data_IF_947808107223
#
_entry.id   IF_947808107223
#
_cell.length_a   1.000
_cell.length_b   1.000
_cell.length_c   1.000
_cell.angle_alpha   90.00
_cell.angle_beta   90.00
_cell.angle_gamma   90.00
#
_symmetry.space_group_name_H-M   'P 1'
#
loop_
_entity.id
_entity.type
_entity.pdbx_description
1 polymer ?
#
# COMPACT_ATOMS: atom_id res chain seq x y z
N UNK A 1 53.88 24.78 15.46
CA UNK A 1 55.05 23.90 15.92
C UNK A 1 55.39 24.09 17.21
N UNK A 2 55.82 22.85 17.97
CA UNK A 2 56.20 22.05 18.44
C UNK A 2 54.93 21.37 19.30
N UNK A 3 55.12 19.97 19.39
CA UNK A 3 55.83 18.58 18.88
C UNK A 3 55.34 17.50 19.89
N UNK A 4 55.01 15.92 18.96
CA UNK A 4 55.00 14.59 19.71
C UNK A 4 55.97 14.47 20.82
N UNK A 5 55.41 13.45 21.62
CA UNK A 5 55.85 12.02 22.03
C UNK A 5 54.24 10.99 22.06
N UNK A 6 54.52 9.79 21.64
CA UNK A 6 54.83 8.68 21.21
C UNK A 6 55.17 7.72 22.63
N UNK A 7 54.54 6.22 21.99
CA UNK A 7 55.54 4.92 22.86
C UNK A 7 54.09 4.40 23.50
N UNK A 8 54.34 3.03 23.95
CA UNK A 8 54.58 1.67 22.79
C UNK A 8 53.93 0.74 23.85
N UNK A 9 53.31 -0.48 23.01
CA UNK A 9 53.79 -2.15 23.52
C UNK A 9 53.26 -2.49 25.10
N UNK A 10 52.86 -3.94 24.95
CA UNK A 10 52.64 -5.16 24.26
C UNK A 10 52.20 -6.40 24.90
N UNK A 11 52.24 -7.63 24.04
CA UNK A 11 51.93 -8.86 24.75
C UNK A 11 50.86 -9.58 25.07
N UNK A 12 50.57 -10.16 24.85
CA UNK A 12 50.55 -12.14 24.72
C UNK A 12 49.09 -13.15 25.56
N UNK A 13 49.17 -14.13 25.11
CA UNK A 13 49.09 -15.71 25.41
C UNK A 13 47.63 -16.25 24.87
N UNK A 14 47.70 -16.75 23.97
CA UNK A 14 47.94 -18.42 24.08
C UNK A 14 47.22 -19.20 24.64
N UNK A 15 46.33 -20.14 23.90
CA UNK A 15 46.52 -21.56 24.13
C UNK A 15 45.00 -22.35 22.92
N UNK A 16 45.46 -23.25 22.32
CA UNK A 16 45.07 -24.66 22.41
C UNK A 16 43.11 -24.76 22.71
N UNK A 17 42.78 -25.37 22.31
CA UNK A 17 42.50 -27.28 21.48
C UNK A 17 41.55 -27.69 20.86
N UNK A 18 42.12 -28.43 19.90
CA UNK A 18 41.41 -29.29 19.27
C UNK A 18 40.24 -30.52 20.20
N UNK A 19 38.98 -31.15 19.11
CA UNK A 19 38.81 -32.10 19.18
C UNK A 19 37.26 -32.13 18.31
N UNK A 20 37.02 -32.91 16.99
CA UNK A 20 37.01 -34.04 16.57
C UNK A 20 35.33 -34.53 17.16
N UNK A 21 34.36 -35.20 15.94
CA UNK A 21 33.98 -35.46 15.04
C UNK A 21 33.17 -36.11 15.00
N UNK A 22 31.72 -35.92 14.21
CA UNK A 22 30.66 -37.01 13.54
C UNK A 22 29.89 -36.67 12.87
N UNK A 23 30.18 -37.10 11.36
CA UNK A 23 29.28 -37.74 10.61
C UNK A 23 27.76 -37.65 10.53
N UNK A 24 27.40 -37.52 9.18
CA UNK A 24 26.36 -37.63 8.48
C UNK A 24 26.26 -36.82 6.98
N UNK A 25 25.78 -38.15 5.56
CA UNK A 25 26.12 -37.22 4.43
C UNK A 25 24.51 -36.76 3.64
N UNK A 26 24.45 -35.91 3.02
CA UNK A 26 23.89 -36.79 1.56
C UNK A 26 24.55 -35.14 0.67
N UNK A 27 24.72 -35.36 -0.51
CA UNK A 27 24.15 -34.90 -1.92
C UNK A 27 24.24 -33.36 -1.67
N UNK A 28 25.04 -32.04 -2.26
CA UNK A 28 25.17 -32.24 -3.69
C UNK A 28 26.83 -31.28 -4.01
N UNK A 29 27.88 -32.03 -5.09
CA UNK A 29 28.83 -31.54 -5.83
C UNK A 29 28.96 -30.01 -5.89
N UNK A 30 29.58 -29.28 -5.91
CA UNK A 30 30.33 -28.80 -6.80
C UNK A 30 31.76 -28.30 -6.50
N UNK A 31 32.84 -28.10 -7.36
CA UNK A 31 33.94 -28.53 -7.03
C UNK A 31 34.78 -27.10 -6.88
N UNK A 32 35.88 -26.86 -6.21
CA UNK A 32 36.70 -25.92 -5.71
C UNK A 32 37.28 -25.17 -7.34
N UNK A 33 37.60 -24.14 -7.67
CA UNK A 33 38.86 -23.22 -6.87
C UNK A 33 39.05 -22.08 -6.95
N UNK A 34 39.74 -21.37 -6.36
CA UNK A 34 39.79 -19.84 -5.87
C UNK A 34 40.90 -18.78 -6.63
N UNK A 35 40.93 -17.68 -6.64
CA UNK A 35 42.14 -16.49 -6.21
C UNK A 35 42.09 -15.69 -5.79
N UNK A 36 42.04 -14.66 -4.64
CA UNK A 36 42.89 -13.42 -4.46
C UNK A 36 42.72 -12.79 -3.14
N UNK A 37 43.69 -13.32 -1.92
CA UNK A 37 44.28 -11.63 -0.98
C UNK A 37 43.16 -10.81 -0.93
N UNK A 38 42.93 -11.40 0.58
CA UNK A 38 43.35 -10.03 1.72
C UNK A 38 42.87 -8.39 1.60
N UNK A 39 42.21 -8.32 2.48
CA UNK A 39 41.62 -7.16 3.55
C UNK A 39 40.66 -7.42 4.64
N UNK A 40 41.00 -6.79 5.55
CA UNK A 40 40.10 -6.70 6.59
C UNK A 40 39.63 -4.87 6.43
N UNK A 41 38.23 -5.08 7.20
CA UNK A 41 37.68 -4.67 7.69
C UNK A 41 36.50 -4.25 8.36
N UNK A 42 35.14 -4.08 9.31
CA UNK A 42 34.62 -3.60 9.71
C UNK A 42 33.26 -4.94 9.33
N UNK A 43 33.02 -5.56 9.60
CA UNK A 43 31.73 -6.28 10.37
C UNK A 43 30.86 -5.76 11.09
N UNK A 44 29.86 -4.51 10.48
CA UNK A 44 28.77 -4.21 11.31
C UNK A 44 28.00 -5.25 11.10
N UNK A 45 28.05 -6.09 12.33
CA UNK A 45 26.56 -7.35 12.50
C UNK A 45 25.35 -6.77 11.83
N UNK A 46 24.92 -7.44 11.04
CA UNK A 46 23.64 -6.88 9.96
C UNK A 46 23.04 -8.08 11.21
N UNK A 47 22.57 -7.66 12.40
CA UNK A 47 21.22 -8.37 12.97
C UNK A 47 20.07 -8.55 12.03
N UNK A 48 20.04 -9.43 11.09
CA UNK A 48 18.94 -9.86 10.51
C UNK A 48 17.27 -9.87 11.28
N UNK A 49 16.59 -8.46 10.65
CA UNK A 49 15.53 -8.49 11.20
C UNK A 49 14.44 -9.57 11.45
N UNK A 50 14.46 -9.92 12.72
CA UNK A 50 12.91 -10.87 13.33
C UNK A 50 12.15 -11.48 11.64
N UNK A 51 12.31 -12.52 11.76
CA UNK A 51 11.06 -13.45 10.88
C UNK A 51 9.93 -13.51 11.93
N UNK A 52 8.74 -11.85 11.45
CA UNK A 52 7.46 -11.53 12.40
C UNK A 52 6.36 -12.16 12.15
N UNK A 53 6.16 -12.62 11.22
CA UNK A 53 5.15 -13.71 11.02
C UNK A 53 5.36 -15.24 10.80
N UNK A 54 4.65 -16.08 11.59
CA UNK A 54 4.37 -17.58 11.47
C UNK A 54 3.14 -17.57 9.91
N UNK A 55 3.73 -18.14 9.24
CA UNK A 55 2.96 -18.05 7.46
C UNK A 55 1.72 -19.40 8.12
N UNK A 56 0.46 -18.75 8.67
CA UNK A 56 -1.04 -19.42 8.89
C UNK A 56 -1.07 -20.00 7.28
N UNK A 57 -0.62 -21.73 7.56
CA UNK A 57 -0.82 -22.81 6.66
C UNK A 57 -2.80 -22.58 7.40
N UNK A 58 -3.46 -22.19 6.26
CA UNK A 58 -4.71 -22.40 5.98
C UNK A 58 -4.99 -23.65 5.72
N UNK A 59 -5.13 -24.46 6.85
CA UNK A 59 -6.01 -26.30 6.14
C UNK A 59 -7.28 -25.68 6.29
N UNK A 60 -8.01 -25.55 4.48
CA UNK A 60 -9.61 -25.53 4.15
C UNK A 60 -9.91 -27.53 4.29
N UNK A 61 -10.71 -28.00 5.38
CA UNK A 61 -11.15 -29.03 5.39
C UNK A 61 -12.85 -28.77 5.31
N UNK A 62 -13.11 -28.92 4.32
CA UNK A 62 -15.17 -29.45 4.94
C UNK A 62 -15.43 -29.72 2.97
N UNK A 63 -15.13 -30.60 2.75
CA UNK A 63 -16.53 -31.89 2.36
C UNK A 63 -17.96 -30.91 2.85
N UNK A 64 -18.64 -30.79 1.17
CA UNK A 64 -20.24 -30.88 1.33
C UNK A 64 -20.60 -31.55 0.39
N UNK A 65 -20.65 -32.84 0.44
CA UNK A 65 -21.43 -33.71 -0.58
C UNK A 65 -23.43 -33.03 -0.61
N UNK A 66 -23.14 -32.72 -1.58
CA UNK A 66 -24.86 -32.66 -1.83
C UNK A 66 -25.44 -32.47 -3.24
N UNK A 67 -25.86 -34.09 -3.09
CA UNK A 67 -26.92 -34.62 -3.90
C UNK A 67 -28.10 -34.23 -4.00
N UNK A 68 -28.79 -33.92 -5.00
CA UNK A 68 -30.41 -33.83 -5.13
C UNK A 68 -30.50 -33.46 -6.13
N UNK A 69 -30.93 -33.82 -7.25
CA UNK A 69 -32.44 -34.44 -7.76
C UNK A 69 -32.65 -33.13 -8.49
N UNK A 70 -32.47 -33.92 -10.29
CA UNK A 70 -33.24 -33.23 -11.26
C UNK A 70 -34.97 -33.53 -11.07
N UNK A 71 -35.28 -32.36 -10.90
CA UNK A 71 -36.91 -32.19 -11.50
C UNK A 71 -36.97 -31.23 -12.09
N UNK A 72 -37.95 -31.62 -13.15
CA UNK A 72 -38.47 -31.51 -14.71
C UNK A 72 -39.77 -30.78 -14.13
N UNK A 73 -39.84 -29.36 -14.38
CA UNK A 73 -40.90 -29.09 -14.88
C UNK A 73 -41.12 -28.12 -15.51
N UNK A 74 -42.36 -28.30 -16.88
CA UNK A 74 -42.28 -26.86 -17.50
C UNK A 74 -42.98 -25.81 -17.36
N UNK A 75 -42.77 -24.43 -17.77
CA UNK A 75 -43.03 -23.52 -18.05
C UNK A 75 -42.71 -22.30 -18.17
N UNK A 76 -42.81 -22.06 -20.06
CA UNK A 76 -41.88 -21.35 -20.94
C UNK A 76 -42.51 -20.15 -20.04
N UNK A 77 -41.55 -18.68 -19.10
CA UNK A 77 -42.09 -17.64 -18.98
C UNK A 77 -40.43 -16.39 -19.72
N UNK A 78 -40.95 -16.55 -20.99
CA UNK A 78 -39.08 -15.79 -21.52
C UNK A 78 -39.12 -14.25 -21.28
N UNK A 79 -39.17 -13.84 -20.14
CA UNK A 79 -39.32 -12.51 -19.58
C UNK A 79 -37.89 -12.62 -18.85
N UNK A 80 -37.46 -13.36 -18.04
CA UNK A 80 -36.50 -13.32 -17.33
C UNK A 80 -34.81 -13.01 -17.37
N UNK A 81 -34.40 -12.32 -18.70
CA UNK A 81 -33.39 -12.18 -18.96
C UNK A 81 -33.21 -10.05 -18.90
N UNK A 82 -33.75 -9.61 -18.68
CA UNK A 82 -33.77 -8.11 -19.09
C UNK A 82 -33.64 -7.73 -17.54
N UNK A 83 -34.01 -8.17 -16.18
CA UNK A 83 -33.71 -8.07 -14.95
C UNK A 83 -32.46 -7.73 -14.52
N UNK A 84 -31.72 -9.33 -14.40
CA UNK A 84 -30.57 -9.03 -14.16
C UNK A 84 -29.70 -8.00 -14.91
N UNK A 85 -29.71 -7.43 -16.04
CA UNK A 85 -28.75 -6.52 -16.31
C UNK A 85 -28.92 -5.43 -15.62
N UNK A 86 -29.94 -5.07 -15.38
CA UNK A 86 -30.19 -3.55 -15.03
C UNK A 86 -29.97 -3.26 -13.28
N UNK A 87 -29.66 -4.71 -12.76
CA UNK A 87 -29.59 -4.79 -11.10
C UNK A 87 -27.81 -4.58 -11.21
N UNK A 88 -26.97 -5.73 -12.27
CA UNK A 88 -25.92 -5.42 -12.65
C UNK A 88 -25.32 -4.26 -12.64
N UNK A 89 -26.25 -2.95 -13.59
CA UNK A 89 -25.48 -2.16 -13.87
C UNK A 89 -25.33 -1.00 -12.37
N UNK A 90 -26.63 -1.27 -11.88
CA UNK A 90 -26.66 -0.78 -10.67
C UNK A 90 -25.76 -0.71 -9.72
N UNK A 91 -25.30 -2.18 -9.35
CA UNK A 91 -23.81 -2.22 -8.35
C UNK A 91 -22.66 -1.83 -8.74
N UNK A 92 -22.23 -1.93 -10.13
CA UNK A 92 -21.17 -1.21 -10.65
C UNK A 92 -21.51 0.56 -10.29
N UNK A 93 -22.35 1.11 -10.59
CA UNK A 93 -22.16 2.45 -10.47
C UNK A 93 -22.58 3.34 -9.02
N UNK A 94 -22.80 2.28 -8.03
CA UNK A 94 -23.03 2.14 -6.59
C UNK A 94 -21.10 2.09 -6.33
N UNK A 95 -20.87 0.91 -6.62
CA UNK A 95 -19.29 1.01 -6.59
C UNK A 95 -18.75 2.05 -6.74
N UNK A 96 -18.73 2.53 -7.98
CA UNK A 96 -17.76 3.90 -8.54
C UNK A 96 -18.37 4.98 -7.60
N UNK A 97 -19.71 5.04 -7.35
CA UNK A 97 -19.76 5.83 -6.42
C UNK A 97 -19.05 6.01 -4.72
N UNK A 98 -18.93 4.93 -4.12
CA UNK A 98 -18.34 4.80 -2.53
C UNK A 98 -17.03 4.49 -3.17
N UNK A 99 -16.99 4.04 -3.95
CA UNK A 99 -14.89 5.01 -4.59
C UNK A 99 -14.77 6.44 -4.62
N UNK A 100 -15.72 7.48 -5.14
CA UNK A 100 -15.31 8.63 -5.03
C UNK A 100 -15.41 9.37 -3.83
N UNK A 101 -16.81 8.62 -2.62
CA UNK A 101 -16.96 9.13 -1.53
C UNK A 101 -15.28 9.19 -0.81
N UNK A 102 -14.81 7.73 -0.89
CA UNK A 102 -13.63 7.19 -0.35
C UNK A 102 -12.41 8.43 -0.68
N UNK A 103 -12.26 9.05 -2.43
CA UNK A 103 -11.28 10.11 -2.49
C UNK A 103 -11.62 11.46 -2.15
N UNK A 104 -13.23 11.56 -1.86
CA UNK A 104 -13.27 12.97 -1.00
C UNK A 104 -12.99 13.04 0.44
N UNK A 105 -13.32 11.42 0.98
CA UNK A 105 -12.52 11.45 2.17
C UNK A 105 -11.66 11.65 2.52
N UNK A 106 -10.53 10.63 1.56
CA UNK A 106 -8.89 11.14 1.47
C UNK A 106 -8.72 12.94 1.20
N UNK A 107 -9.51 13.53 0.62
CA UNK A 107 -8.99 15.17 -0.09
C UNK A 107 -9.55 15.71 1.63
N UNK A 108 -10.24 15.60 1.92
CA UNK A 108 -10.79 16.10 3.61
C UNK A 108 -9.30 16.13 4.40
N UNK A 109 -9.22 14.93 4.74
CA UNK A 109 -8.27 14.23 5.35
C UNK A 109 -6.57 14.90 5.47
N UNK A 110 -6.60 15.02 3.96
CA UNK A 110 -4.97 15.99 3.04
C UNK A 110 -5.19 17.39 3.98
N UNK A 111 -6.24 18.41 3.66
CA UNK A 111 -6.71 18.84 3.62
C UNK A 111 -6.54 19.60 5.29
N UNK A 112 -6.76 18.38 6.19
CA UNK A 112 -6.77 18.95 7.46
C UNK A 112 -5.57 18.98 7.73
N UNK A 113 -4.24 17.68 7.60
CA UNK A 113 -2.96 17.85 7.15
C UNK A 113 -2.39 18.90 7.37
N UNK A 114 -2.55 19.74 6.24
CA UNK A 114 -2.12 21.10 5.48
C UNK A 114 -2.63 22.20 6.19
N UNK A 115 -3.59 22.45 6.89
CA UNK A 115 -3.75 22.74 8.09
C UNK A 115 -3.20 23.02 9.33
N UNK A 116 -2.95 21.77 9.34
CA UNK A 116 -2.17 21.31 10.86
C UNK A 116 -0.59 21.67 10.94
N UNK A 117 -0.22 21.59 9.76
CA UNK A 117 1.41 21.62 9.69
C UNK A 117 1.63 23.09 9.00
N UNK A 118 0.40 24.41 9.02
CA UNK A 118 1.02 25.45 8.57
C UNK A 118 2.17 25.87 9.61
N UNK A 119 3.01 26.93 8.59
CA UNK A 119 3.77 27.20 9.85
C UNK A 119 5.26 25.80 10.00
N UNK A 120 5.10 25.09 9.56
CA UNK A 120 6.33 23.99 10.00
C UNK A 120 7.04 23.71 8.59
N UNK A 121 7.89 23.04 8.07
CA UNK A 121 9.10 23.09 7.20
C UNK A 121 7.85 21.45 6.64
N UNK A 122 6.86 20.90 7.02
CA UNK A 122 6.00 19.65 6.12
C UNK A 122 4.69 20.45 5.35
N UNK A 123 4.79 22.03 5.91
CA UNK A 123 3.71 22.55 5.09
C UNK A 123 3.27 22.11 3.53
N UNK A 124 4.62 22.59 2.52
CA UNK A 124 4.75 22.44 1.64
C UNK A 124 4.40 21.05 1.06
N UNK A 125 4.72 19.96 1.60
CA UNK A 125 4.45 19.04 1.04
C UNK A 125 3.07 18.77 1.65
N UNK A 126 2.39 18.42 2.29
CA UNK A 126 1.08 18.78 2.59
C UNK A 126 -0.07 19.45 1.81
N UNK A 127 0.55 21.07 1.66
CA UNK A 127 -0.28 21.70 0.27
C UNK A 127 -0.42 20.62 -0.62
N UNK A 128 0.76 20.39 -1.39
CA UNK A 128 1.11 19.65 -2.64
C UNK A 128 -0.09 18.23 -2.62
N UNK A 129 0.13 17.68 -1.75
CA UNK A 129 -0.68 15.97 -1.55
C UNK A 129 -2.18 16.21 -1.32
N UNK A 130 -2.42 17.68 -0.54
CA UNK A 130 -3.84 17.88 -0.87
C UNK A 130 -4.46 18.53 -1.79
N UNK A 131 -3.56 19.61 -2.46
CA UNK A 131 -4.09 19.96 -4.10
C UNK A 131 -4.16 18.69 -4.83
N UNK A 132 -3.25 17.40 -5.03
CA UNK A 132 -3.37 16.54 -5.85
C UNK A 132 -4.35 15.45 -5.60
N UNK A 133 -4.80 15.26 -4.19
CA UNK A 133 -6.18 14.68 -3.70
C UNK A 133 -7.52 15.22 -4.43
N UNK A 134 -7.61 16.55 -4.28
CA UNK A 134 -8.63 17.83 -4.54
C UNK A 134 -8.46 17.24 -6.07
N UNK A 135 -7.66 17.68 -6.64
CA UNK A 135 -7.38 17.79 -8.36
C UNK A 135 -8.04 16.26 -8.66
N UNK A 136 -7.79 14.89 -8.22
CA UNK A 136 -8.06 14.25 -8.14
C UNK A 136 -9.76 13.50 -8.01
N UNK A 137 -10.42 14.05 -6.90
CA UNK A 137 -12.00 14.33 -6.21
C UNK A 137 -12.69 14.66 -7.34
N UNK A 138 -12.22 16.19 -8.23
CA UNK A 138 -12.51 16.50 -8.95
C UNK A 138 -13.02 16.11 -10.39
N UNK A 139 -11.85 15.69 -10.66
CA UNK A 139 -11.56 14.62 -12.11
C UNK A 139 -12.53 13.57 -11.90
N UNK A 140 -12.36 12.81 -10.93
CA UNK A 140 -13.65 11.41 -10.69
C UNK A 140 -14.88 12.20 -10.98
N UNK A 141 -14.99 13.54 -10.38
CA UNK A 141 -16.47 13.97 -9.97
C UNK A 141 -16.77 13.81 -11.47
N UNK A 142 -16.09 14.85 -12.51
CA UNK A 142 -16.36 14.86 -13.59
C UNK A 142 -16.28 13.45 -14.53
N UNK A 143 -15.71 12.67 -14.34
CA UNK A 143 -15.83 11.21 -15.24
C UNK A 143 -17.19 10.59 -14.58
N UNK A 144 -17.59 10.88 -13.42
CA UNK A 144 -18.83 9.90 -13.09
C UNK A 144 -20.18 10.56 -13.68
N UNK A 145 -19.99 12.47 -13.46
CA UNK A 145 -21.49 12.83 -14.28
C UNK A 145 -21.40 11.82 -15.91
N UNK A 146 -20.47 11.76 -16.47
CA UNK A 146 -20.52 11.31 -17.96
C UNK A 146 -21.01 10.28 -17.72
N UNK A 147 -20.56 8.90 -17.21
CA UNK A 147 -20.72 8.08 -17.20
C UNK A 147 -22.13 7.18 -16.17
N UNK A 148 -22.80 8.06 -15.46
CA UNK A 148 -23.47 7.37 -14.41
C UNK A 148 -24.91 7.73 -15.67
N UNK A 149 -26.22 6.91 -15.21
CA UNK A 149 -26.96 7.01 -15.94
C UNK A 149 -27.51 8.28 -15.35
N UNK A 150 -28.71 8.87 -16.64
CA UNK A 150 -28.70 10.45 -16.60
C UNK A 150 -29.28 11.11 -14.82
N UNK A 151 -30.55 10.12 -14.98
CA UNK A 151 -31.40 10.26 -13.43
C UNK A 151 -30.28 10.24 -12.51
N UNK A 152 -29.20 9.20 -11.81
CA UNK A 152 -28.87 9.13 -10.90
C UNK A 152 -27.73 10.08 -11.63
N UNK A 153 -26.75 10.46 -12.47
CA UNK A 153 -25.99 11.62 -12.67
C UNK A 153 -26.65 12.92 -12.21
N UNK A 154 -28.18 13.32 -12.29
CA UNK A 154 -28.13 14.35 -12.04
C UNK A 154 -28.14 14.64 -10.73
N UNK A 155 -28.98 13.47 -9.68
CA UNK A 155 -28.71 13.65 -8.61
C UNK A 155 -27.95 13.81 -8.26
N UNK A 156 -26.40 12.61 -8.57
CA UNK A 156 -25.11 12.95 -7.57
C UNK A 156 -24.65 14.40 -8.24
N UNK A 157 -24.72 14.93 -9.33
CA UNK A 157 -24.46 16.29 -9.45
C UNK A 157 -24.77 17.33 -8.62
N UNK A 158 -26.01 17.14 -8.16
CA UNK A 158 -26.81 18.43 -7.02
C UNK A 158 -26.53 18.01 -5.88
N UNK A 159 -26.27 16.74 -5.69
CA UNK A 159 -25.16 16.86 -3.91
C UNK A 159 -24.20 16.97 -3.88
N UNK A 160 -23.70 16.91 -4.98
CA UNK A 160 -21.84 16.83 -4.86
C UNK A 160 -21.55 18.08 -5.38
N UNK A 161 -21.79 18.96 -5.86
CA UNK A 161 -21.77 20.26 -6.58
C UNK A 161 -21.31 21.00 -5.35
N UNK A 162 -21.83 21.77 -4.77
CA UNK A 162 -21.75 22.70 -3.75
C UNK A 162 -20.58 22.14 -2.89
N UNK A 163 -20.75 20.42 -2.65
CA UNK A 163 -19.78 20.69 -1.23
C UNK A 163 -18.07 20.40 -2.13
N UNK A 164 -18.01 19.91 -3.29
CA UNK A 164 -16.73 19.76 -4.17
C UNK A 164 -16.52 21.42 -4.43
N UNK A 165 -17.15 22.53 -4.25
CA UNK A 165 -16.83 23.81 -4.69
C UNK A 165 -16.53 24.63 -3.33
N UNK A 166 -17.17 23.92 -1.95
CA UNK A 166 -16.65 24.23 -0.55
C UNK A 166 -15.46 24.05 -0.79
N UNK A 167 -15.15 22.59 -0.72
CA UNK A 167 -13.63 22.14 -0.68
C UNK A 167 -12.28 22.75 -1.64
N UNK A 168 -12.97 22.75 -3.00
CA UNK A 168 -11.73 23.36 -3.67
C UNK A 168 -11.75 25.26 -3.10
N UNK A 169 -12.72 25.58 -2.90
CA UNK A 169 -12.70 27.16 -1.95
C UNK A 169 -11.82 27.48 -0.75
N UNK A 170 -11.45 26.16 -0.07
CA UNK A 170 -10.92 26.09 1.04
C UNK A 170 -9.97 25.68 0.61
N UNK A 171 -9.18 25.19 -0.26
CA UNK A 171 -7.85 24.60 -0.95
C UNK A 171 -7.03 26.31 -1.28
N UNK A 172 -8.54 26.52 -2.27
CA UNK A 172 -7.70 28.49 -2.93
C UNK A 172 -7.41 28.90 -1.84
N UNK A 173 -7.98 28.79 -0.33
CA UNK A 173 -7.93 30.12 0.64
C UNK A 173 -6.28 29.82 1.28
N UNK A 174 -5.96 28.60 1.48
CA UNK A 174 -4.46 28.27 2.17
C UNK A 174 -3.69 29.03 1.47
N UNK A 175 -2.53 29.17 2.70
CA UNK A 175 -1.48 30.50 1.97
C UNK A 175 -0.59 29.62 1.49
N UNK A 176 0.15 29.97 0.25
CA UNK A 176 1.00 29.76 -1.00
C UNK A 176 2.43 30.20 -0.08
N UNK A 177 3.60 28.95 0.27
CA UNK A 177 4.50 29.07 0.80
C UNK A 177 5.04 30.01 -0.41
N UNK A 178 5.85 31.28 -0.58
CA UNK A 178 6.79 31.98 -0.95
C UNK A 178 7.72 32.35 -0.38
N UNK A 179 8.62 30.48 -0.42
CA UNK A 179 9.88 30.49 -0.21
C UNK A 179 10.64 31.19 -1.13
N UNK A 180 11.06 31.75 -1.54
CA UNK A 180 12.35 32.74 -2.54
C UNK A 180 13.69 32.25 -1.57
#
# INVERSE_FOLDING_TARGET
MPSLTSRLFNNNQSSKQQQEASCCSCGCHHHQHPNSTISEETSTIILSPTRWFPRIRRRSSSTSSCTSFFDENSASSANSSRRASAEYIHEIEDKQIDEFEDMYRLAVDEMAYAIESQGSIYYSGDLITTTEAVNNCLDRFQQLIQTLHSVRSHKFQQEWTDILFELRSRLDSLPFDYSE
#
